data_IF_992114320092
#
_entry.id   IF_992114320092
#
_cell.length_a   1.000
_cell.length_b   1.000
_cell.length_c   1.000
_cell.angle_alpha   90.00
_cell.angle_beta   90.00
_cell.angle_gamma   90.00
#
_symmetry.space_group_name_H-M   'P 1'
#
loop_
_entity.id
_entity.type
_entity.pdbx_description
1 polymer ?
#
# COMPACT_ATOMS: atom_id res chain seq x y z
N UNK A 1 75.31 -20.08 -2.37
CA UNK A 1 74.30 -19.71 -3.30
C UNK A 1 74.86 -18.56 -3.90
N UNK A 2 75.18 -19.21 -5.42
CA UNK A 2 75.29 -17.78 -6.49
C UNK A 2 74.16 -16.67 -6.47
N UNK A 3 75.16 -15.54 -6.92
CA UNK A 3 73.85 -14.51 -7.09
C UNK A 3 72.91 -14.77 -8.54
N UNK A 4 73.24 -15.78 -9.19
CA UNK A 4 72.29 -16.04 -9.99
C UNK A 4 70.91 -16.65 -9.33
N UNK A 5 71.51 -17.52 -8.81
CA UNK A 5 70.71 -18.69 -8.24
C UNK A 5 69.54 -17.58 -6.88
N UNK A 6 70.02 -17.23 -6.20
CA UNK A 6 68.94 -15.85 -5.56
C UNK A 6 68.74 -14.87 -6.45
N UNK A 7 68.68 -14.22 -7.59
CA UNK A 7 67.88 -13.83 -8.49
C UNK A 7 66.73 -14.74 -8.97
N UNK A 8 66.97 -15.64 -9.77
CA UNK A 8 65.96 -16.81 -10.11
C UNK A 8 65.18 -17.16 -8.97
N UNK A 9 65.49 -17.64 -7.98
CA UNK A 9 64.91 -17.95 -6.51
C UNK A 9 63.21 -16.67 -6.13
N UNK A 10 63.99 -15.20 -6.28
CA UNK A 10 63.45 -14.04 -5.87
C UNK A 10 62.59 -13.74 -7.42
N UNK A 11 62.96 -14.02 -8.50
CA UNK A 11 61.90 -14.08 -9.92
C UNK A 11 60.93 -14.95 -9.76
N UNK A 12 60.92 -16.21 -9.51
CA UNK A 12 60.14 -17.36 -9.48
C UNK A 12 59.01 -16.97 -7.71
N UNK A 13 59.30 -16.40 -6.79
CA UNK A 13 58.90 -16.27 -5.41
C UNK A 13 58.32 -15.03 -6.23
N UNK A 14 58.25 -14.06 -7.05
CA UNK A 14 57.31 -12.69 -7.83
C UNK A 14 56.02 -13.14 -8.34
N UNK A 15 56.87 -14.23 -9.16
CA UNK A 15 56.06 -14.86 -10.20
C UNK A 15 54.57 -15.45 -9.78
N UNK A 16 55.47 -16.50 -8.06
CA UNK A 16 54.05 -16.67 -7.60
C UNK A 16 53.21 -16.20 -6.92
N UNK A 17 53.84 -15.23 -6.01
CA UNK A 17 52.51 -14.19 -5.81
C UNK A 17 51.75 -13.38 -6.91
N UNK A 18 52.20 -13.09 -7.94
CA UNK A 18 51.82 -12.42 -8.43
C UNK A 18 50.64 -13.24 -9.32
N UNK A 19 50.77 -14.43 -9.76
CA UNK A 19 50.27 -15.59 -10.11
C UNK A 19 48.84 -15.75 -9.07
N UNK A 20 49.06 -15.95 -8.01
CA UNK A 20 48.43 -16.22 -6.61
C UNK A 20 47.31 -14.83 -6.49
N UNK A 21 47.61 -14.29 -6.92
CA UNK A 21 46.84 -12.67 -6.74
C UNK A 21 45.97 -12.25 -8.23
N UNK A 22 46.83 -12.37 -8.83
CA UNK A 22 46.23 -11.95 -10.31
C UNK A 22 45.14 -13.14 -10.49
N UNK A 23 45.39 -13.85 -10.89
CA UNK A 23 44.55 -14.57 -11.01
C UNK A 23 42.99 -14.95 -10.17
N UNK A 24 43.17 -14.89 -8.75
CA UNK A 24 41.85 -14.85 -8.08
C UNK A 24 40.92 -13.49 -8.72
N UNK A 25 42.17 -13.10 -8.66
CA UNK A 25 41.25 -11.00 -8.85
C UNK A 25 40.74 -11.18 -10.36
N UNK A 26 41.35 -11.46 -11.24
CA UNK A 26 40.75 -11.70 -12.69
C UNK A 26 39.54 -12.30 -12.67
N UNK A 27 39.10 -13.98 -12.25
CA UNK A 27 37.98 -14.67 -11.76
C UNK A 27 37.00 -13.99 -10.90
N UNK A 28 37.33 -12.98 -9.97
CA UNK A 28 36.54 -12.22 -9.28
C UNK A 28 35.96 -11.29 -10.26
N UNK A 29 36.58 -10.35 -10.74
CA UNK A 29 36.34 -9.63 -12.06
C UNK A 29 35.07 -9.99 -13.33
N UNK A 30 35.79 -11.15 -13.66
CA UNK A 30 34.98 -11.88 -14.35
C UNK A 30 33.65 -12.59 -13.80
N UNK A 31 33.55 -12.66 -12.84
CA UNK A 31 32.11 -13.53 -11.77
C UNK A 31 31.25 -12.02 -11.86
N UNK A 32 31.89 -10.46 -11.33
CA UNK A 32 31.71 -9.72 -10.78
C UNK A 32 30.71 -8.99 -12.34
N UNK A 33 31.50 -9.44 -13.37
CA UNK A 33 30.78 -8.51 -15.10
C UNK A 33 29.52 -9.89 -15.24
N UNK A 34 30.11 -10.89 -15.32
CA UNK A 34 29.08 -11.92 -15.46
C UNK A 34 27.22 -11.81 -14.73
N UNK A 35 27.73 -11.21 -13.33
CA UNK A 35 26.45 -11.46 -12.52
C UNK A 35 25.69 -9.48 -12.74
N UNK A 36 26.81 -8.75 -13.42
CA UNK A 36 26.26 -7.41 -13.85
C UNK A 36 25.54 -7.52 -15.08
N UNK A 37 26.19 -8.26 -16.17
CA UNK A 37 25.22 -8.32 -17.37
C UNK A 37 23.82 -9.09 -16.81
N UNK A 38 23.95 -10.42 -15.88
CA UNK A 38 22.92 -10.98 -15.80
C UNK A 38 21.82 -10.11 -15.45
N UNK A 39 22.62 -8.98 -14.58
CA UNK A 39 21.10 -8.44 -13.10
C UNK A 39 20.39 -7.31 -14.65
N UNK A 40 20.85 -7.55 -16.02
CA UNK A 40 20.06 -6.62 -17.04
C UNK A 40 18.81 -7.44 -17.50
N UNK A 41 18.99 -8.87 -17.10
CA UNK A 41 17.93 -9.65 -18.33
C UNK A 41 16.13 -9.41 -18.30
N UNK A 42 15.83 -8.79 -18.29
CA UNK A 42 13.92 -9.29 -18.61
C UNK A 42 14.04 -10.90 -19.59
N UNK A 43 13.10 -11.46 -18.30
CA UNK A 43 13.01 -12.64 -18.57
C UNK A 43 11.51 -12.43 -19.31
N UNK A 44 11.34 -14.06 -19.89
CA UNK A 44 9.65 -14.15 -20.70
C UNK A 44 8.74 -13.66 -19.44
N UNK A 45 7.53 -12.97 -20.15
CA UNK A 45 6.17 -12.54 -19.09
C UNK A 45 5.54 -14.10 -19.54
N UNK A 46 4.94 -14.38 -17.86
CA UNK A 46 4.05 -15.46 -17.47
C UNK A 46 2.85 -15.04 -16.88
N UNK A 47 1.42 -15.91 -17.34
CA UNK A 47 0.40 -15.38 -16.46
C UNK A 47 0.65 -15.71 -15.04
N UNK A 48 1.36 -16.51 -14.40
CA UNK A 48 1.39 -16.98 -13.01
C UNK A 48 2.61 -16.19 -12.40
N UNK A 49 2.67 -15.69 -11.33
CA UNK A 49 3.77 -15.25 -10.80
C UNK A 49 4.67 -16.34 -10.54
N UNK A 50 5.84 -15.94 -11.11
CA UNK A 50 7.17 -16.95 -10.65
C UNK A 50 8.11 -16.64 -9.55
N UNK A 51 7.87 -17.80 -8.72
CA UNK A 51 9.09 -17.19 -7.62
C UNK A 51 9.98 -17.75 -7.53
N UNK A 52 11.42 -17.20 -6.95
CA UNK A 52 13.00 -18.00 -7.33
C UNK A 52 12.85 -19.34 -6.63
N UNK A 53 13.85 -20.20 -6.67
CA UNK A 53 13.48 -21.87 -6.45
C UNK A 53 13.72 -21.69 -5.28
N UNK A 54 14.86 -20.94 -4.65
CA UNK A 54 14.71 -21.06 -3.12
C UNK A 54 13.71 -20.57 -1.81
N UNK A 55 13.07 -20.14 -2.79
CA UNK A 55 11.45 -19.45 -1.98
C UNK A 55 10.41 -20.90 -2.06
N UNK A 56 10.41 -21.29 -3.20
CA UNK A 56 9.95 -22.79 -3.38
C UNK A 56 9.87 -24.10 -3.03
N UNK A 57 11.18 -23.71 -1.93
CA UNK A 57 11.62 -24.74 -1.44
C UNK A 57 11.26 -24.98 0.40
N UNK A 58 10.73 -23.47 0.57
CA UNK A 58 10.85 -23.35 2.09
C UNK A 58 8.96 -22.97 2.22
N UNK A 59 8.83 -22.13 0.91
CA UNK A 59 6.87 -22.17 1.19
C UNK A 59 7.09 -20.32 2.02
N UNK A 60 6.14 -19.98 1.43
CA UNK A 60 5.86 -18.36 2.13
C UNK A 60 5.54 -18.65 3.66
N UNK A 61 4.36 -19.53 3.57
CA UNK A 61 3.80 -19.86 5.40
C UNK A 61 4.85 -19.86 6.37
N UNK A 62 6.29 -20.15 5.92
CA UNK A 62 7.55 -20.01 6.73
C UNK A 62 8.12 -18.98 7.06
N UNK A 63 7.53 -17.44 6.34
CA UNK A 63 7.92 -16.13 6.89
C UNK A 63 7.37 -15.29 7.49
N UNK A 64 8.06 -14.16 8.49
CA UNK A 64 7.48 -13.51 9.27
C UNK A 64 7.08 -12.60 8.21
N UNK A 65 5.58 -11.58 7.89
CA UNK A 65 5.13 -11.10 7.12
C UNK A 65 4.83 -9.50 8.64
N UNK A 66 5.20 -8.24 7.83
CA UNK A 66 5.12 -6.86 8.37
C UNK A 66 4.48 -6.20 6.98
N UNK A 67 3.11 -5.48 7.57
CA UNK A 67 2.55 -4.73 6.68
C UNK A 67 3.39 -3.45 6.88
N UNK A 68 3.37 -2.71 6.06
CA UNK A 68 3.80 -1.27 6.01
C UNK A 68 2.83 -0.24 5.22
N UNK A 69 2.95 1.07 5.25
CA UNK A 69 1.79 1.82 4.75
C UNK A 69 2.41 1.39 3.18
N UNK A 70 3.72 1.59 2.98
CA UNK A 70 3.92 1.96 1.36
C UNK A 70 4.43 0.27 0.71
N UNK A 71 4.60 -0.73 1.64
CA UNK A 71 5.49 -1.91 0.95
C UNK A 71 4.80 -2.91 2.30
N UNK A 72 5.11 -4.26 1.76
CA UNK A 72 4.67 -5.50 2.74
C UNK A 72 6.55 -6.49 2.50
N UNK A 73 6.87 -6.36 4.18
CA UNK A 73 8.47 -6.82 4.04
C UNK A 73 8.14 -8.39 4.53
N UNK A 74 8.68 -9.43 4.32
CA UNK A 74 8.72 -10.62 4.77
C UNK A 74 10.10 -10.51 5.39
N UNK A 75 10.55 -12.01 6.55
CA UNK A 75 11.50 -11.54 6.98
C UNK A 75 11.57 -13.54 7.31
N UNK A 76 13.21 -13.62 7.18
CA UNK A 76 13.40 -14.88 7.91
C UNK A 76 14.86 -15.09 8.53
N UNK A 77 14.78 -16.23 9.31
CA UNK A 77 15.70 -16.43 10.32
C UNK A 77 17.03 -16.94 9.02
N UNK A 78 18.20 -16.60 9.12
CA UNK A 78 19.18 -16.98 8.62
C UNK A 78 20.06 -17.84 9.49
N UNK A 79 20.82 -19.03 8.91
CA UNK A 79 21.76 -19.68 9.99
C UNK A 79 22.84 -18.69 10.04
N UNK A 80 23.46 -18.78 11.49
CA UNK A 80 24.71 -17.74 11.50
C UNK A 80 25.46 -18.18 10.56
N UNK A 81 26.28 -17.63 9.47
CA UNK A 81 27.27 -18.10 8.96
C UNK A 81 28.32 -17.41 10.17
N UNK A 82 29.51 -18.30 10.58
CA UNK A 82 30.42 -17.65 11.36
C UNK A 82 30.97 -16.06 10.93
N UNK A 83 30.56 -15.22 11.86
CA UNK A 83 30.64 -13.98 11.67
C UNK A 83 29.51 -13.07 11.79
N UNK A 84 29.69 -11.44 12.06
CA UNK A 84 28.31 -10.84 12.17
C UNK A 84 27.96 -10.48 10.99
N UNK A 85 26.47 -10.43 10.53
CA UNK A 85 25.95 -10.33 9.30
C UNK A 85 26.05 -9.41 8.96
N UNK A 86 26.37 -8.96 7.51
CA UNK A 86 26.34 -7.50 6.87
C UNK A 86 25.59 -7.08 5.75
N UNK A 87 24.35 -6.80 5.90
CA UNK A 87 23.13 -6.74 5.26
C UNK A 87 23.56 -5.66 3.86
N UNK A 88 24.37 -5.44 3.44
CA UNK A 88 24.55 -4.65 2.54
C UNK A 88 24.06 -3.89 1.49
N UNK A 89 23.08 -5.35 1.19
CA UNK A 89 21.76 -5.61 0.38
C UNK A 89 20.48 -4.58 0.65
N UNK A 90 20.28 -5.23 1.94
CA UNK A 90 19.10 -4.20 2.61
C UNK A 90 19.40 -2.85 2.73
N UNK A 91 20.89 -2.46 3.34
CA UNK A 91 21.08 -0.95 3.13
C UNK A 91 20.91 -0.25 2.08
N UNK A 92 20.93 -1.09 0.50
CA UNK A 92 21.33 -0.37 -0.18
C UNK A 92 19.51 -0.09 -0.81
N UNK A 93 18.73 -1.08 -0.04
CA UNK A 93 17.41 -1.23 -0.65
C UNK A 93 16.59 -0.12 -0.15
N UNK A 94 17.36 0.09 1.46
CA UNK A 94 16.50 1.01 2.53
C UNK A 94 16.57 2.73 1.35
N UNK A 95 18.02 3.02 1.02
CA UNK A 95 18.10 3.94 0.73
C UNK A 95 17.56 4.27 -1.06
N UNK A 96 17.59 3.09 -1.49
CA UNK A 96 16.59 3.46 -3.08
C UNK A 96 15.24 3.78 -2.65
N UNK A 97 15.07 2.80 -1.69
CA UNK A 97 13.14 2.74 -1.57
C UNK A 97 12.71 4.57 -0.22
N UNK A 98 13.79 4.85 0.29
CA UNK A 98 13.28 5.76 0.95
C UNK A 98 13.68 7.05 -0.34
N UNK A 99 14.63 6.93 -1.18
CA UNK A 99 15.06 7.99 -1.52
C UNK A 99 13.55 8.13 -2.99
N UNK A 100 13.16 7.20 -3.15
CA UNK A 100 11.71 6.96 -4.03
C UNK A 100 10.16 7.63 -2.93
N UNK A 101 10.49 7.43 -2.24
CA UNK A 101 9.35 7.54 -0.91
C UNK A 101 9.25 8.72 -0.36
N UNK A 102 10.30 9.45 -0.43
CA UNK A 102 10.74 10.86 0.07
C UNK A 102 10.79 10.41 1.84
N UNK A 103 11.15 9.78 2.45
CA UNK A 103 11.70 9.20 3.70
C UNK A 103 12.55 8.59 4.08
N UNK A 104 12.81 8.77 5.08
CA UNK A 104 14.03 7.93 5.29
C UNK A 104 13.76 6.52 6.18
N UNK A 105 13.97 5.57 5.73
CA UNK A 105 13.79 4.00 6.33
C UNK A 105 14.76 2.99 6.97
N UNK A 106 14.43 2.74 8.22
CA UNK A 106 15.09 2.53 9.05
C UNK A 106 15.36 1.13 9.47
N UNK A 107 16.10 0.47 10.46
CA UNK A 107 16.13 -1.11 10.30
C UNK A 107 14.61 -1.65 10.88
N UNK A 108 14.05 -0.88 12.13
CA UNK A 108 13.12 -1.72 12.68
C UNK A 108 11.53 -1.29 11.18
N UNK A 109 12.04 -0.67 10.25
CA UNK A 109 10.69 -0.51 9.10
C UNK A 109 11.08 -1.59 8.39
N UNK A 110 12.74 -2.02 7.66
CA UNK A 110 12.78 -3.30 6.97
C UNK A 110 14.45 -3.64 7.76
N UNK A 111 13.89 -4.89 8.53
CA UNK A 111 15.06 -5.42 8.79
C UNK A 111 16.12 -6.05 8.23
N UNK A 112 17.61 -6.19 8.84
CA UNK A 112 18.14 -6.60 8.05
C UNK A 112 18.34 -8.52 7.75
N UNK A 113 17.08 -8.91 8.57
CA UNK A 113 16.20 -10.10 8.08
C UNK A 113 15.65 -10.44 7.02
N UNK A 114 15.39 -9.25 6.14
CA UNK A 114 14.23 -9.19 5.43
C UNK A 114 15.18 -10.11 4.04
N UNK A 115 14.06 -10.77 3.27
CA UNK A 115 14.30 -11.89 2.65
C UNK A 115 13.44 -11.22 1.47
N UNK A 116 12.22 -10.72 1.58
CA UNK A 116 11.31 -10.11 0.36
C UNK A 116 10.56 -8.73 0.87
N UNK A 117 10.84 -7.94 -0.23
CA UNK A 117 10.44 -6.84 -0.35
C UNK A 117 9.13 -6.49 -1.32
N UNK A 118 7.82 -6.35 -0.98
CA UNK A 118 6.71 -6.10 -2.08
C UNK A 118 6.33 -4.73 -2.05
N UNK A 119 6.66 -4.04 -3.48
CA UNK A 119 6.09 -2.59 -3.48
C UNK A 119 4.86 -2.46 -4.31
N UNK A 120 3.84 -2.40 -3.75
CA UNK A 120 2.45 -1.89 -4.67
C UNK A 120 2.32 -0.56 -5.25
N UNK A 121 1.62 -0.24 -6.69
CA UNK A 121 1.48 0.59 -7.21
C UNK A 121 0.44 1.49 -6.37
N UNK A 122 0.40 2.62 -6.34
CA UNK A 122 -0.67 3.31 -5.63
C UNK A 122 -2.14 3.30 -5.32
N UNK A 123 -2.35 2.43 -6.59
CA UNK A 123 -4.27 1.78 -6.86
C UNK A 123 -4.14 0.07 -6.46
N UNK A 124 -2.87 -0.48 -6.14
CA UNK A 124 -2.91 -1.73 -5.88
C UNK A 124 -2.45 -1.65 -3.92
N UNK A 125 -3.00 -3.39 -4.13
CA UNK A 125 -2.20 -4.06 -2.50
C UNK A 125 -1.33 -4.79 -2.77
N UNK A 126 -0.75 -5.41 -1.92
CA UNK A 126 -0.39 -7.22 -1.85
C UNK A 126 -1.29 -7.58 -1.94
N UNK A 127 -0.84 -8.42 -2.44
CA UNK A 127 -2.37 -9.63 -2.92
C UNK A 127 -1.80 -10.68 -1.39
N UNK A 128 -2.29 -12.47 -1.44
CA UNK A 128 -1.65 -13.50 -0.68
C UNK A 128 -0.70 -13.76 -0.18
N UNK A 129 0.29 -13.89 -2.04
CA UNK A 129 1.16 -14.43 -1.98
C UNK A 129 2.17 -13.18 -2.37
N UNK A 130 3.94 -13.44 -2.01
CA UNK A 130 4.78 -12.47 -2.77
C UNK A 130 4.65 -12.21 -4.07
N UNK A 131 4.74 -10.76 -4.68
CA UNK A 131 4.82 -10.58 -5.92
C UNK A 131 3.12 -10.56 -6.69
N UNK A 132 2.02 -11.45 -5.99
CA UNK A 132 0.87 -10.84 -6.57
C UNK A 132 0.35 -9.27 -5.52
N UNK A 133 -0.35 -9.14 -6.83
CA UNK A 133 -0.93 -7.16 -6.56
C UNK A 133 -2.82 -7.43 -6.68
N UNK A 134 -3.31 -6.80 -6.10
CA UNK A 134 -4.92 -6.46 -6.70
C UNK A 134 -5.37 -5.17 -6.25
N UNK A 135 -6.37 -4.49 -6.99
CA UNK A 135 -6.80 -3.11 -7.20
C UNK A 135 -7.16 -2.91 -6.15
N UNK A 136 -6.79 -1.98 -5.97
CA UNK A 136 -7.90 -1.33 -4.25
C UNK A 136 -9.23 -0.88 -4.74
N UNK A 137 -9.90 -0.74 -5.79
CA UNK A 137 -11.05 -0.37 -6.12
C UNK A 137 -12.08 -1.25 -6.78
N UNK A 138 -11.40 -2.49 -7.12
CA UNK A 138 -11.97 -3.62 -7.92
C UNK A 138 -11.55 -4.21 -9.10
N UNK A 139 -11.64 -5.12 -10.09
CA UNK A 139 -11.35 -5.20 -11.02
C UNK A 139 -12.11 -4.40 -12.24
N UNK A 140 -11.30 -3.95 -13.16
CA UNK A 140 -12.24 -3.70 -14.61
C UNK A 140 -12.75 -5.31 -15.05
N UNK A 141 -13.64 -4.99 -15.97
CA UNK A 141 -13.78 -5.96 -17.19
C UNK A 141 -13.00 -6.51 -17.58
N UNK A 142 -12.43 -7.57 -17.71
CA UNK A 142 -11.44 -8.28 -19.00
C UNK A 142 -9.79 -7.87 -18.53
N UNK A 143 -9.48 -7.48 -17.41
CA UNK A 143 -8.80 -6.99 -16.97
C UNK A 143 -7.74 -8.50 -16.49
N UNK A 144 -6.33 -8.52 -16.45
CA UNK A 144 -5.84 -9.85 -15.73
C UNK A 144 -4.40 -9.48 -15.52
N UNK A 145 -3.36 -10.17 -15.43
CA UNK A 145 -1.91 -9.48 -14.97
C UNK A 145 -0.95 -10.66 -15.76
N UNK A 146 0.25 -10.19 -15.88
CA UNK A 146 1.14 -10.73 -16.37
C UNK A 146 2.53 -10.34 -15.37
N UNK A 147 3.39 -11.14 -15.26
CA UNK A 147 4.59 -11.43 -14.48
C UNK A 147 5.98 -11.61 -15.34
N UNK A 148 6.69 -11.20 -14.84
CA UNK A 148 8.08 -10.88 -15.81
C UNK A 148 9.38 -10.84 -14.33
N UNK A 149 10.10 -11.81 -14.43
CA UNK A 149 11.31 -11.64 -13.78
C UNK A 149 12.57 -10.67 -14.42
N UNK A 150 13.40 -10.31 -13.46
CA UNK A 150 14.37 -9.01 -14.03
C UNK A 150 15.34 -9.46 -13.40
N UNK A 151 16.98 -9.48 -14.01
CA UNK A 151 17.85 -10.01 -13.10
C UNK A 151 18.16 -11.64 -13.03
N UNK A 152 18.37 -11.81 -11.96
CA UNK A 152 18.79 -12.96 -11.44
C UNK A 152 17.83 -13.74 -10.85
N UNK A 153 16.81 -13.51 -11.47
CA UNK A 153 15.40 -13.85 -10.54
C UNK A 153 15.20 -13.37 -9.17
N UNK A 154 15.64 -11.90 -9.13
CA UNK A 154 15.42 -11.18 -8.20
C UNK A 154 14.98 -10.17 -7.89
N UNK A 155 14.48 -9.66 -9.12
CA UNK A 155 12.86 -8.70 -8.76
C UNK A 155 11.79 -9.33 -9.74
N UNK A 156 10.69 -9.08 -9.38
CA UNK A 156 9.50 -9.30 -10.50
C UNK A 156 8.25 -7.73 -10.63
N UNK A 157 8.72 -7.83 -11.85
CA UNK A 157 7.47 -7.06 -11.78
C UNK A 157 5.72 -7.65 -12.00
N UNK A 158 5.19 -6.80 -11.49
CA UNK A 158 3.75 -7.56 -12.10
C UNK A 158 3.09 -6.38 -13.04
N UNK A 159 2.61 -6.58 -14.07
CA UNK A 159 1.87 -5.83 -15.11
C UNK A 159 0.29 -6.25 -15.17
N UNK A 160 -0.32 -5.07 -14.98
CA UNK A 160 -1.65 -5.05 -14.70
C UNK A 160 -2.22 -4.87 -16.54
N UNK A 161 -2.88 -5.81 -17.06
CA UNK A 161 -3.51 -5.89 -18.41
C UNK A 161 -4.76 -5.06 -18.31
N UNK A 162 -5.44 -3.60 -19.07
CA UNK A 162 -6.66 -3.34 -19.08
C UNK A 162 -7.01 -2.91 -20.22
N UNK A 163 -7.80 -3.15 -20.80
CA UNK A 163 -8.39 -1.98 -22.09
C UNK A 163 -7.07 -2.33 -23.21
N UNK A 164 -5.85 -3.22 -23.66
CA UNK A 164 -4.74 -3.42 -24.42
C UNK A 164 -3.70 -2.40 -23.73
N UNK A 165 -3.98 -2.28 -22.71
CA UNK A 165 -2.52 -1.06 -22.15
C UNK A 165 -1.96 -1.78 -21.03
N UNK A 166 -1.13 -1.80 -20.47
CA UNK A 166 0.04 -2.22 -19.90
C UNK A 166 0.33 -1.15 -18.25
N UNK A 167 0.37 -1.40 -17.21
CA UNK A 167 0.02 -0.91 -16.12
C UNK A 167 1.34 -1.88 -14.96
N UNK A 168 2.26 -0.64 -14.43
CA UNK A 168 2.65 -1.74 -13.41
C UNK A 168 1.89 -1.71 -12.16
N UNK A 169 1.69 -2.81 -11.85
CA UNK A 169 1.01 -2.90 -10.49
C UNK A 169 1.63 -3.33 -9.12
N UNK A 170 2.95 -3.49 -9.22
CA UNK A 170 3.67 -3.28 -8.48
C UNK A 170 5.34 -4.12 -8.36
N UNK A 171 5.93 -4.08 -7.84
CA UNK A 171 7.47 -5.06 -7.90
C UNK A 171 7.62 -5.81 -6.56
N UNK A 172 8.13 -6.83 -6.95
CA UNK A 172 8.52 -7.83 -5.50
C UNK A 172 10.10 -7.98 -6.08
N UNK A 173 10.84 -7.74 -4.39
CA UNK A 173 11.98 -7.74 -4.44
C UNK A 173 13.05 -8.95 -3.58
N UNK A 174 13.22 -10.51 -4.16
CA UNK A 174 13.65 -11.42 -3.32
C UNK A 174 14.99 -11.63 -2.98
N UNK A 175 15.62 -11.13 -1.65
CA UNK A 175 16.67 -11.53 -1.53
C UNK A 175 17.08 -12.81 -0.51
N UNK A 176 17.72 -13.54 -0.93
CA UNK A 176 18.33 -15.35 -0.82
C UNK A 176 19.00 -15.09 0.24
N UNK A 177 19.86 -14.28 0.47
CA UNK A 177 20.48 -13.51 2.07
C UNK A 177 20.46 -12.53 2.25
N UNK A 178 21.02 -11.77 3.23
CA UNK A 178 21.55 -10.31 3.21
C UNK A 178 22.63 -10.03 2.74
N UNK A 179 23.81 -11.09 2.81
CA UNK A 179 25.65 -10.76 2.22
C UNK A 179 24.92 -10.57 0.46
N UNK A 180 24.26 -10.39 -0.17
CA UNK A 180 24.75 -10.51 -1.79
C UNK A 180 25.27 -9.32 -1.95
N UNK A 181 26.03 -9.81 -3.35
CA UNK A 181 26.54 -8.52 -4.09
C UNK A 181 25.48 -7.47 -4.90
N UNK A 182 25.70 -6.38 -4.13
CA UNK A 182 24.63 -5.32 -4.48
C UNK A 182 24.32 -5.10 -5.97
N UNK A 183 25.11 -5.38 -6.94
CA UNK A 183 25.18 -5.59 -8.44
C UNK A 183 24.04 -6.32 -9.03
N UNK A 184 23.27 -7.36 -8.20
CA UNK A 184 22.13 -7.88 -8.65
C UNK A 184 20.55 -7.38 -8.24
N UNK A 185 20.52 -6.01 -7.64
CA UNK A 185 19.88 -5.11 -7.65
C UNK A 185 20.20 -4.04 -7.96
N UNK A 186 19.54 -3.67 -9.09
CA UNK A 186 19.46 -2.06 -9.92
C UNK A 186 18.21 -1.77 -9.43
N UNK A 187 19.00 -0.13 -9.23
CA UNK A 187 18.81 1.11 -8.51
C UNK A 187 17.74 1.33 -9.85
N UNK A 188 18.74 1.97 -10.97
CA UNK A 188 17.63 2.22 -12.14
C UNK A 188 16.72 1.61 -12.69
N UNK A 189 16.74 -0.05 -12.30
CA UNK A 189 15.52 -0.43 -12.76
C UNK A 189 14.16 -0.31 -11.81
N UNK A 190 14.60 -0.26 -10.84
CA UNK A 190 13.46 -0.64 -9.30
C UNK A 190 12.81 1.45 -9.60
N UNK A 191 13.67 1.75 -10.00
CA UNK A 191 13.21 3.38 -10.25
C UNK A 191 12.76 3.39 -11.17
N UNK A 192 12.72 3.01 -12.45
CA UNK A 192 11.86 3.49 -13.50
C UNK A 192 10.33 2.23 -13.47
N UNK A 193 11.01 1.55 -12.89
CA UNK A 193 9.40 0.76 -12.51
C UNK A 193 8.47 1.34 -11.84
N UNK A 194 9.26 1.87 -10.53
CA UNK A 194 8.57 3.00 -9.80
C UNK A 194 7.37 4.01 -9.97
N UNK A 195 8.66 4.86 -11.04
CA UNK A 195 7.91 5.61 -11.75
C UNK A 195 7.44 5.64 -13.04
N UNK A 196 7.04 4.39 -13.34
CA UNK A 196 5.96 4.27 -14.70
C UNK A 196 4.62 5.01 -14.05
N UNK A 197 3.53 5.27 -15.19
CA UNK A 197 2.49 5.91 -14.59
C UNK A 197 1.78 5.18 -13.47
N UNK A 198 0.51 5.53 -13.08
CA UNK A 198 -0.28 4.61 -12.04
C UNK A 198 -1.11 4.42 -12.84
N UNK A 199 -1.92 3.09 -12.83
CA UNK A 199 -3.30 2.80 -13.22
C UNK A 199 -4.00 3.71 -12.32
N UNK A 200 -5.11 3.97 -13.19
CA UNK A 200 -6.22 4.91 -12.53
C UNK A 200 -7.66 3.93 -12.64
N UNK A 201 -8.25 3.45 -11.84
CA UNK A 201 -9.76 2.97 -12.07
C UNK A 201 -10.82 3.88 -12.23
N UNK A 202 -11.75 3.32 -13.54
CA UNK A 202 -12.72 4.41 -13.52
C UNK A 202 -13.66 3.33 -13.24
N UNK A 203 -13.63 2.23 -12.66
CA UNK A 203 -14.72 1.16 -12.15
C UNK A 203 -14.27 1.19 -10.49
N UNK A 204 -15.69 0.65 -9.96
CA UNK A 204 -15.59 0.97 -7.97
C UNK A 204 -15.02 2.02 -7.51
N UNK A 205 -15.16 3.33 -7.95
CA UNK A 205 -14.51 4.43 -7.32
C UNK A 205 -15.71 4.74 -5.99
N UNK A 206 -14.79 4.93 -4.86
CA UNK A 206 -15.54 5.66 -3.39
C UNK A 206 -15.14 6.67 -3.31
N UNK A 207 -16.09 7.31 -3.20
CA UNK A 207 -16.66 8.52 -3.03
C UNK A 207 -15.76 8.99 -1.81
N UNK A 208 -15.37 9.81 -1.55
CA UNK A 208 -13.62 10.79 -0.21
C UNK A 208 -14.47 11.62 0.17
N UNK A 209 -15.55 12.58 -0.27
CA UNK A 209 -16.16 13.53 0.63
C UNK A 209 -17.52 13.74 0.27
N UNK A 210 -18.07 13.72 1.01
CA UNK A 210 -20.10 13.57 0.39
C UNK A 210 -20.16 15.25 1.54
N UNK A 211 -21.08 16.41 0.41
CA UNK A 211 -21.82 17.48 0.96
C UNK A 211 -23.10 17.55 0.99
N UNK A 212 -23.71 17.43 1.59
CA UNK A 212 -25.28 18.07 1.67
C UNK A 212 -25.14 19.74 1.52
N UNK A 213 -26.16 20.06 0.27
CA UNK A 213 -26.37 21.27 -0.33
C UNK A 213 -27.60 21.67 -0.82
N UNK A 214 -28.65 22.56 -0.49
CA UNK A 214 -29.70 22.87 -0.95
C UNK A 214 -29.48 23.99 -1.86
N UNK A 215 -30.20 23.80 -2.91
CA UNK A 215 -30.75 24.26 -4.07
C UNK A 215 -31.31 25.74 -3.89
N UNK A 216 -30.97 26.91 -3.99
CA UNK A 216 -31.43 28.11 -3.44
C UNK A 216 -32.98 29.08 -3.87
N UNK A 217 -33.05 28.35 -5.49
CA UNK A 217 -34.50 28.68 -6.15
C UNK A 217 -35.69 27.86 -5.70
N UNK A 218 -35.44 27.22 -5.38
CA UNK A 218 -36.44 25.97 -4.88
C UNK A 218 -36.38 24.84 -3.56
N UNK A 219 -35.20 24.91 -2.96
CA UNK A 219 -34.69 24.39 -2.07
C UNK A 219 -34.64 23.10 -2.18
N UNK A 220 -34.19 22.83 -3.01
CA UNK A 220 -33.86 21.16 -3.08
C UNK A 220 -32.73 20.69 -2.57
N UNK A 221 -33.10 19.94 -1.89
CA UNK A 221 -32.04 19.18 -1.42
C UNK A 221 -30.97 18.02 -2.57
N UNK A 222 -29.57 18.42 -2.05
CA UNK A 222 -28.94 17.92 -3.36
C UNK A 222 -27.71 17.81 -2.49
N UNK A 223 -26.74 16.20 -2.43
CA UNK A 223 -25.99 15.50 -2.44
C UNK A 223 -24.95 15.54 -3.26
N UNK A 224 -23.57 16.31 -2.81
CA UNK A 224 -22.48 16.28 -4.05
C UNK A 224 -21.57 15.51 -3.10
N UNK A 225 -21.19 14.95 -3.91
CA UNK A 225 -19.85 13.81 -3.77
C UNK A 225 -18.87 13.87 -4.44
N UNK A 226 -17.04 14.18 -4.05
CA UNK A 226 -16.23 14.00 -5.07
C UNK A 226 -15.54 12.65 -4.78
N UNK A 227 -14.96 12.11 -5.66
CA UNK A 227 -13.79 11.38 -5.53
C UNK A 227 -12.48 11.49 -4.86
N UNK A 228 -11.75 10.69 -4.73
CA UNK A 228 -10.72 10.72 -5.06
C UNK A 228 -9.59 11.13 -6.31
N UNK A 229 -10.06 11.53 -7.61
CA UNK A 229 -10.11 12.25 -8.87
C UNK A 229 -10.44 13.57 -9.05
N UNK A 230 -11.25 14.13 -7.69
CA UNK A 230 -11.42 15.36 -7.47
C UNK A 230 -12.86 15.03 -8.79
N UNK A 231 -13.40 14.29 -9.32
CA UNK A 231 -14.51 14.39 -9.80
C UNK A 231 -16.11 14.67 -9.14
N UNK A 232 -16.79 15.35 -9.22
CA UNK A 232 -18.24 15.63 -8.61
C UNK A 232 -19.33 15.59 -8.93
N UNK A 233 -19.82 14.45 -8.29
CA UNK A 233 -21.42 13.92 -8.63
C UNK A 233 -22.12 14.80 -7.42
N UNK A 234 -23.30 15.01 -8.55
CA UNK A 234 -24.41 15.45 -7.87
C UNK A 234 -26.01 14.65 -8.16
N UNK A 235 -26.20 14.66 -6.83
CA UNK A 235 -28.21 13.62 -6.69
C UNK A 235 -28.94 14.31 -6.31
N UNK A 236 -30.22 14.38 -6.55
CA UNK A 236 -31.26 15.72 -6.38
C UNK A 236 -31.62 14.07 -5.86
N UNK A 237 -32.36 14.99 -4.15
CA UNK A 237 -32.84 13.67 -4.00
C UNK A 237 -34.35 13.91 -3.72
N UNK A 238 -35.17 13.08 -4.42
CA UNK A 238 -36.55 12.85 -4.51
C UNK A 238 -37.10 11.97 -3.21
N UNK A 239 -37.92 13.09 -2.43
CA UNK A 239 -38.87 12.02 -1.71
C UNK A 239 -39.63 11.66 -1.73
N UNK A 240 -40.18 12.03 -2.90
CA UNK A 240 -41.78 10.99 -3.31
C UNK A 240 -41.34 9.54 -3.03
N UNK A 241 -39.66 9.21 -4.36
CA UNK A 241 -39.47 8.42 -4.96
C UNK A 241 -38.45 7.34 -3.68
N UNK A 242 -38.07 8.31 -2.68
CA UNK A 242 -36.97 7.91 -1.26
C UNK A 242 -35.59 7.65 -2.82
N UNK A 243 -35.93 8.22 -3.50
CA UNK A 243 -34.30 7.96 -4.26
C UNK A 243 -33.17 9.19 -4.58
N UNK A 244 -32.21 8.79 -4.84
CA UNK A 244 -31.14 9.75 -5.34
C UNK A 244 -30.82 9.95 -6.59
N UNK A 245 -31.32 10.59 -7.39
CA UNK A 245 -31.26 10.75 -9.25
C UNK A 245 -29.74 11.57 -9.27
N UNK A 246 -28.71 10.80 -10.09
CA UNK A 246 -27.79 11.45 -10.38
C UNK A 246 -27.80 12.47 -11.13
N UNK A 247 -27.42 13.63 -11.35
CA UNK A 247 -27.46 14.64 -12.51
C UNK A 247 -26.50 16.00 -12.50
N UNK A 248 -26.85 16.62 -13.83
CA UNK A 248 -25.36 17.59 -13.68
C UNK A 248 -25.19 19.05 -13.10
N UNK A 249 -24.65 19.58 -11.75
CA UNK A 249 -25.04 20.55 -11.14
C UNK A 249 -25.22 21.78 -11.79
N UNK A 250 -26.09 22.39 -11.19
CA UNK A 250 -25.94 23.99 -11.97
C UNK A 250 -24.80 24.52 -10.97
N UNK A 251 -24.60 25.88 -11.11
CA UNK A 251 -22.97 26.58 -11.17
C UNK A 251 -23.27 26.92 -9.19
N UNK A 252 -22.13 26.81 -9.03
CA UNK A 252 -21.94 26.49 -7.38
C UNK A 252 -22.69 27.84 -6.37
N UNK A 253 -22.94 28.71 -7.06
CA UNK A 253 -23.75 30.30 -6.85
C UNK A 253 -25.01 29.68 -6.43
N UNK A 254 -25.80 28.52 -7.24
CA UNK A 254 -27.28 28.21 -7.04
C UNK A 254 -26.92 27.46 -5.83
N UNK A 255 -26.15 27.38 -5.26
CA UNK A 255 -26.74 26.07 -4.00
C UNK A 255 -25.67 26.96 -2.44
N UNK A 256 -26.68 26.84 -1.57
CA UNK A 256 -26.20 26.91 -0.05
C UNK A 256 -26.05 26.29 1.15
N UNK A 257 -25.47 26.03 2.24
CA UNK A 257 -25.47 26.14 2.84
C UNK A 257 -26.31 25.99 3.86
N UNK A 258 -27.46 25.19 4.00
CA UNK A 258 -28.66 25.89 5.24
C UNK A 258 -28.07 25.97 6.48
N UNK A 259 -28.08 26.94 7.34
CA UNK A 259 -27.84 27.25 8.37
C UNK A 259 -28.02 26.66 9.49
N UNK A 260 -27.49 25.49 10.33
CA UNK A 260 -27.47 24.54 11.36
C UNK A 260 -29.09 24.91 12.56
N UNK A 261 -29.79 26.16 12.17
CA UNK A 261 -30.63 26.50 12.71
C UNK A 261 -32.51 26.28 12.57
N UNK A 262 -32.29 25.32 11.35
CA UNK A 262 -33.51 24.55 11.36
C UNK A 262 -33.36 23.23 11.44
N UNK A 263 -32.92 22.78 12.92
CA UNK A 263 -32.51 21.72 13.10
C UNK A 263 -33.28 20.53 12.96
N UNK A 264 -32.95 19.84 11.97
CA UNK A 264 -33.24 18.29 11.79
C UNK A 264 -32.34 17.78 13.85
N UNK A 265 -33.57 17.88 14.16
CA UNK A 265 -33.46 18.29 16.17
C UNK A 265 -32.53 16.71 15.92
N UNK A 266 -31.02 16.93 16.67
CA UNK A 266 -30.19 15.86 17.67
C UNK A 266 -30.30 14.73 17.42
N UNK A 267 -30.75 14.20 15.72
CA UNK A 267 -30.91 12.88 15.29
C UNK A 267 -29.58 12.34 14.73
N UNK A 268 -28.86 11.55 15.71
CA UNK A 268 -27.28 10.86 16.01
C UNK A 268 -27.76 9.60 15.18
N UNK A 269 -26.78 8.72 14.63
CA UNK A 269 -26.38 7.38 14.23
C UNK A 269 -25.67 6.85 15.40
N UNK A 270 -26.34 6.00 15.55
CA UNK A 270 -25.56 5.06 16.93
C UNK A 270 -26.22 4.02 16.82
N UNK A 271 -24.92 2.94 17.88
CA UNK A 271 -25.47 1.96 17.75
C UNK A 271 -26.23 1.28 18.79
N UNK A 272 -27.50 0.92 19.19
CA UNK A 272 -28.22 0.52 20.50
C UNK A 272 -27.40 -0.89 20.98
N UNK A 273 -27.03 -1.11 21.94
CA UNK A 273 -26.65 -1.96 22.74
C UNK A 273 -27.61 -3.44 23.22
N UNK A 274 -28.76 -3.03 23.56
CA UNK A 274 -30.28 -3.80 23.49
C UNK A 274 -30.25 -4.71 22.67
N UNK A 275 -30.47 -4.03 21.25
CA UNK A 275 -30.59 -4.46 20.12
C UNK A 275 -29.86 -4.72 18.82
N UNK A 276 -28.56 -4.42 19.54
CA UNK A 276 -27.32 -4.98 18.63
C UNK A 276 -27.44 -4.55 17.30
N UNK A 277 -28.24 -3.65 16.78
CA UNK A 277 -28.28 -2.90 15.26
C UNK A 277 -28.13 -1.35 15.92
N UNK A 278 -27.99 -0.87 14.81
CA UNK A 278 -27.54 0.84 14.68
C UNK A 278 -29.01 1.45 14.08
N UNK A 279 -29.09 2.67 15.04
CA UNK A 279 -30.40 3.11 15.60
C UNK A 279 -30.33 4.53 15.17
N UNK A 280 -31.18 5.50 14.80
CA UNK A 280 -31.49 7.00 15.17
C UNK A 280 -31.98 7.63 16.20
N UNK A 281 -30.90 8.09 16.63
CA UNK A 281 -31.52 8.72 18.22
C UNK A 281 -31.60 10.11 18.25
N UNK A 282 -32.58 10.71 18.65
CA UNK A 282 -33.04 12.16 18.94
C UNK A 282 -33.06 12.47 20.15
N UNK A 283 -32.79 13.80 20.20
CA UNK A 283 -33.82 14.22 22.00
C UNK A 283 -35.19 14.68 21.65
N UNK A 284 -35.81 14.20 22.81
CA UNK A 284 -37.02 14.72 22.73
C UNK A 284 -37.30 15.12 24.45
N UNK A 285 -37.75 16.41 24.51
CA UNK A 285 -38.25 16.62 25.85
C UNK A 285 -36.82 16.26 27.02
N UNK A 286 -35.91 16.50 27.11
CA UNK A 286 -34.90 16.34 27.82
C UNK A 286 -34.26 14.51 27.56
N UNK A 287 -34.86 13.89 26.95
CA UNK A 287 -34.22 12.04 26.84
C UNK A 287 -33.91 12.33 25.42
N UNK A 288 -33.50 11.06 25.84
CA UNK A 288 -32.65 10.48 24.54
C UNK A 288 -33.63 8.84 23.85
N UNK A 289 -33.95 9.08 22.52
CA UNK A 289 -35.38 8.49 22.09
C UNK A 289 -34.97 8.10 20.88
N UNK A 290 -34.91 6.72 20.56
CA UNK A 290 -34.95 6.11 19.20
C UNK A 290 -35.93 6.65 18.58
N UNK A 291 -35.49 7.63 17.55
CA UNK A 291 -36.19 7.98 16.72
C UNK A 291 -36.59 6.84 14.86
N UNK A 292 -37.67 7.09 14.33
CA UNK A 292 -37.94 6.11 13.64
C UNK A 292 -39.21 7.01 12.66
N UNK A 293 -38.99 6.84 11.10
CA UNK A 293 -39.73 7.32 10.40
C UNK A 293 -40.85 6.64 10.00
N UNK A 294 -42.63 7.31 10.54
CA UNK A 294 -43.54 6.61 10.49
C UNK A 294 -43.94 6.99 8.99
N UNK A 295 -44.21 5.50 8.15
CA UNK A 295 -44.51 5.70 6.36
C UNK A 295 -45.85 6.31 6.11
N UNK A 296 -47.11 5.94 7.55
CA UNK A 296 -48.18 6.36 7.19
C UNK A 296 -48.29 7.51 7.50
N UNK A 297 -48.10 8.41 8.88
CA UNK A 297 -48.14 9.32 9.25
C UNK A 297 -47.38 10.77 8.73
N UNK A 298 -45.95 10.00 7.88
CA UNK A 298 -44.97 10.79 7.54
C UNK A 298 -43.88 11.86 7.95
N UNK A 299 -44.21 11.31 9.51
CA UNK A 299 -43.35 11.93 10.83
C UNK A 299 -42.35 10.84 11.50
N UNK A 300 -41.34 11.66 12.24
CA UNK A 300 -40.56 10.83 13.10
C UNK A 300 -41.17 10.18 13.93
N UNK A 301 -41.41 9.46 14.52
CA UNK A 301 -42.02 8.82 15.80
C UNK A 301 -40.82 8.61 16.70
N UNK A 302 -41.30 8.60 18.19
CA UNK A 302 -39.52 8.35 18.82
C UNK A 302 -40.59 7.35 19.46
N UNK A 303 -39.73 6.76 20.59
CA UNK A 303 -39.84 5.28 21.08
C UNK A 303 -38.85 5.26 21.99
N UNK A 304 -38.88 5.28 23.33
CA UNK A 304 -37.93 5.11 24.62
C UNK A 304 -37.50 3.81 24.47
N UNK A 305 -36.15 3.73 24.82
CA UNK A 305 -35.07 2.70 24.98
C UNK A 305 -34.29 2.76 26.21
N UNK A 306 -34.77 1.79 27.33
CA UNK A 306 -34.43 1.80 28.43
C UNK A 306 -32.76 2.15 28.54
N UNK A 307 -31.99 1.23 27.49
CA UNK A 307 -30.49 1.28 27.57
C UNK A 307 -30.02 2.62 26.49
N UNK A 308 -30.78 3.18 26.15
CA UNK A 308 -30.44 4.26 24.96
C UNK A 308 -30.85 5.92 25.92
N UNK A 309 -31.71 5.43 27.08
CA UNK A 309 -32.18 6.67 27.48
C UNK A 309 -31.36 7.18 29.07
N UNK A 310 -30.42 6.56 29.15
CA UNK A 310 -30.01 6.45 30.49
C UNK A 310 -28.56 8.47 30.45
N UNK A 311 -28.69 9.29 31.14
CA UNK A 311 -27.80 10.30 30.92
C UNK A 311 -26.79 9.95 31.46
N UNK A 312 -25.38 10.15 30.49
CA UNK A 312 -23.86 10.01 31.02
C UNK A 312 -24.27 11.47 31.37
N UNK A 313 -24.34 11.58 32.73
CA UNK A 313 -23.65 12.59 33.70
C UNK A 313 -22.61 11.78 33.96
N UNK A 314 -21.30 11.96 33.96
CA UNK A 314 -20.33 12.55 34.09
C UNK A 314 -19.53 13.45 33.62
N UNK A 315 -19.47 15.10 33.98
CA UNK A 315 -18.53 16.08 33.08
C UNK A 315 -16.88 15.28 33.74
N UNK A 316 -16.02 15.45 32.94
CA UNK A 316 -14.52 15.30 33.10
C UNK A 316 -14.06 16.32 34.02
N UNK A 317 -13.24 15.71 35.01
CA UNK A 317 -12.64 15.88 36.46
C UNK A 317 -12.34 17.63 36.11
N UNK A 318 -12.55 18.85 36.78
CA UNK A 318 -12.44 19.83 36.58
C UNK A 318 -10.94 20.12 37.04
N UNK A 319 -9.77 20.26 36.59
CA UNK A 319 -8.72 20.69 37.35
C UNK A 319 -8.85 21.55 37.85
N UNK A 320 -8.68 21.73 39.25
CA UNK A 320 -8.40 22.78 39.72
C UNK A 320 -6.68 22.55 40.09
N UNK A 321 -6.56 23.76 39.41
CA UNK A 321 -4.93 24.27 39.98
C UNK A 321 -4.65 24.28 41.46
N UNK A 322 -3.98 23.59 41.84
CA UNK A 322 -3.46 23.22 43.14
C UNK A 322 -2.21 23.77 42.90
N UNK A 323 -2.30 25.65 43.65
CA UNK A 323 -0.72 26.11 44.07
C UNK A 323 0.56 26.32 43.16
#
# INVERSE_FOLDING_TARGET
MTEEEAMFMLIFLLMMVVVSLVVPLTILLISYIFHYIRSWKFHEITKIPKQPGWLMRRGVPALTKKEEKYFTVYTKRYSPVIGELQPTVVKKLREVLGNHFKFTIDSDVIPDLTCIICVPKRNFKCGGIPGEFIPRHGESPGCYFEYQMIGDDRIQVTWFMVEGKKYVAGICIYLKNPEQINCKYREQVIDKLLKEPDYWSTYGLKEESMEVLIRKDNEEWNLFTKNRYGEERCFRFISEKRQLDAYRPFAPQYYGKKKSTDYAGDLTVQVCKFRNEMVMIGMRDGERMHATWNKKHQQIEYYRCASCAELNDTPPPTYQSLY
#
